data_IF_739402251304
#
_entry.id   IF_739402251304
#
_cell.length_a   1.000
_cell.length_b   1.000
_cell.length_c   1.000
_cell.angle_alpha   90.00
_cell.angle_beta   90.00
_cell.angle_gamma   90.00
#
_symmetry.space_group_name_H-M   'P 1'
#
loop_
_entity.id
_entity.type
_entity.pdbx_description
1 polymer ?
#
# COMPACT_ATOMS: atom_id res chain seq x y z
N UNK A 1 -6.49 -17.26 17.57
CA UNK A 1 -6.73 -16.77 16.27
C UNK A 1 -6.72 -18.20 15.86
N UNK A 2 -7.96 -18.02 14.74
CA UNK A 2 -9.06 -19.18 13.94
C UNK A 2 -7.57 -20.08 13.46
N UNK A 3 -7.71 -21.24 12.97
CA UNK A 3 -6.21 -22.11 11.92
C UNK A 3 -6.59 -21.29 10.41
N UNK A 4 -7.36 -21.21 10.36
CA UNK A 4 -8.01 -20.31 9.00
C UNK A 4 -7.08 -19.15 8.57
N UNK A 5 -7.58 -18.13 9.80
CA UNK A 5 -6.94 -16.87 9.80
C UNK A 5 -5.07 -17.21 9.72
N UNK A 6 -4.91 -17.88 10.78
CA UNK A 6 -3.68 -18.20 10.89
C UNK A 6 -2.88 -18.40 9.19
N UNK A 7 -3.34 -19.47 8.73
CA UNK A 7 -2.52 -19.73 7.47
C UNK A 7 -2.65 -18.31 6.14
N UNK A 8 -3.81 -18.26 6.41
CA UNK A 8 -4.21 -16.79 5.89
C UNK A 8 -3.19 -15.56 5.68
N UNK A 9 -2.95 -15.20 7.27
CA UNK A 9 -1.68 -14.13 7.43
C UNK A 9 -0.64 -14.55 6.74
N UNK A 10 -0.17 -15.78 7.48
CA UNK A 10 1.04 -16.18 6.61
C UNK A 10 1.66 -16.24 5.42
N UNK A 11 0.49 -16.42 4.32
CA UNK A 11 0.64 -16.66 3.21
C UNK A 11 0.78 -15.34 2.67
N UNK A 12 -0.16 -14.69 3.18
CA UNK A 12 -0.36 -13.23 2.69
C UNK A 12 1.21 -12.13 2.95
N UNK A 13 2.07 -12.87 3.97
CA UNK A 13 3.32 -12.46 4.65
C UNK A 13 4.01 -13.09 3.38
N UNK A 14 4.69 -14.52 2.99
CA UNK A 14 4.74 -14.91 1.66
C UNK A 14 4.65 -14.32 0.47
N UNK A 15 3.60 -14.25 0.23
CA UNK A 15 3.22 -13.22 -0.97
C UNK A 15 3.82 -12.02 -0.99
N UNK A 16 3.80 -11.23 0.11
CA UNK A 16 4.48 -9.78 0.17
C UNK A 16 5.71 -10.11 0.28
N UNK A 17 6.58 -10.72 0.72
CA UNK A 17 8.02 -11.20 1.32
C UNK A 17 8.49 -11.46 -0.85
N UNK A 18 7.96 -12.08 -1.37
CA UNK A 18 7.84 -12.65 -2.75
C UNK A 18 8.22 -11.73 -3.57
N UNK A 19 7.28 -10.48 -3.50
CA UNK A 19 7.15 -9.86 -4.78
C UNK A 19 8.05 -8.44 -4.51
N UNK A 20 8.42 -8.30 -3.55
CA UNK A 20 9.55 -7.55 -3.01
C UNK A 20 10.76 -7.93 -2.89
N UNK A 21 11.07 -9.41 -3.02
CA UNK A 21 12.22 -10.09 -3.49
C UNK A 21 12.55 -9.87 -5.21
N UNK A 22 11.18 -10.24 -5.59
CA UNK A 22 11.40 -9.92 -7.04
C UNK A 22 11.85 -8.81 -7.80
N UNK A 23 10.83 -7.77 -7.22
CA UNK A 23 11.30 -6.10 -7.61
C UNK A 23 13.07 -5.82 -7.43
N UNK A 24 13.70 -6.52 -6.49
CA UNK A 24 15.03 -6.41 -5.97
C UNK A 24 15.82 -7.18 -6.77
N UNK A 25 15.41 -8.21 -7.72
CA UNK A 25 16.40 -9.47 -8.33
C UNK A 25 16.62 -8.87 -9.36
N UNK A 26 16.17 -7.28 -9.86
CA UNK A 26 16.83 -7.16 -11.27
C UNK A 26 16.45 -6.69 -12.28
N UNK A 27 16.04 -6.23 -13.29
CA UNK A 27 15.30 -6.05 -14.64
C UNK A 27 14.70 -5.02 -14.96
N UNK A 28 13.78 -5.17 -15.56
CA UNK A 28 12.98 -3.78 -15.78
C UNK A 28 11.60 -3.12 -14.77
N UNK A 29 11.99 -2.68 -13.88
CA UNK A 29 11.25 -2.62 -12.57
C UNK A 29 9.68 -1.91 -13.12
N UNK A 30 9.65 -1.15 -14.02
CA UNK A 30 7.97 -0.69 -14.68
C UNK A 30 7.65 -1.60 -14.85
N UNK A 31 7.85 -2.27 -15.87
CA UNK A 31 7.01 -3.74 -16.47
C UNK A 31 6.94 -4.77 -15.50
N UNK A 32 7.71 -5.20 -14.35
CA UNK A 32 7.27 -6.24 -13.58
C UNK A 32 6.08 -5.04 -12.68
N UNK A 33 6.38 -3.68 -11.89
CA UNK A 33 5.34 -3.70 -11.13
C UNK A 33 3.83 -3.39 -12.31
N UNK A 34 4.26 -2.59 -13.80
CA UNK A 34 3.09 -2.96 -14.96
C UNK A 34 2.09 -4.43 -14.46
N UNK A 35 3.03 -5.81 -14.75
CA UNK A 35 2.02 -6.48 -14.73
C UNK A 35 1.49 -7.11 -13.55
N UNK A 36 2.02 -6.81 -12.33
CA UNK A 36 1.74 -6.74 -11.05
C UNK A 36 0.17 -5.84 -10.90
N UNK A 37 0.04 -4.92 -11.19
CA UNK A 37 -1.05 -4.23 -10.94
C UNK A 37 -1.90 -4.12 -12.12
N UNK A 38 -1.80 -5.26 -13.35
CA UNK A 38 -2.58 -5.72 -14.32
C UNK A 38 -2.96 -7.20 -13.70
N UNK A 39 -2.77 -7.79 -13.17
CA UNK A 39 -2.95 -9.14 -12.67
C UNK A 39 -4.19 -8.80 -11.39
N UNK A 40 -3.61 -7.70 -10.71
CA UNK A 40 -4.37 -7.28 -9.19
C UNK A 40 -5.96 -6.93 -10.07
N UNK A 41 -5.82 -6.00 -11.35
CA UNK A 41 -6.74 -5.67 -11.70
C UNK A 41 -8.18 -6.63 -12.25
N UNK A 42 -6.99 -7.74 -13.10
CA UNK A 42 -7.31 -8.90 -13.60
C UNK A 42 -8.33 -9.79 -12.74
N UNK A 43 -8.40 -9.90 -11.63
CA UNK A 43 -8.54 -11.37 -10.19
C UNK A 43 -9.08 -10.01 -9.63
N UNK A 44 -8.97 -8.65 -9.58
CA UNK A 44 -10.53 -7.88 -9.07
C UNK A 44 -11.75 -8.09 -10.02
N UNK A 45 -11.65 -7.74 -10.95
CA UNK A 45 -12.60 -8.13 -12.25
C UNK A 45 -13.04 -9.45 -12.31
N UNK A 46 -12.28 -10.78 -12.16
CA UNK A 46 -12.84 -11.91 -11.84
C UNK A 46 -13.37 -11.91 -10.69
N UNK A 47 -13.54 -11.80 -9.28
CA UNK A 47 -13.62 -11.44 -8.34
C UNK A 47 -15.35 -10.90 -8.23
N UNK A 48 -15.30 -9.43 -8.85
CA UNK A 48 -16.59 -8.60 -8.80
C UNK A 48 -18.10 -9.11 -8.77
N UNK A 49 -17.86 -10.55 -9.49
CA UNK A 49 -19.14 -10.89 -9.68
C UNK A 49 -19.66 -11.46 -8.43
N UNK A 50 -18.64 -12.26 -7.72
CA UNK A 50 -19.06 -12.48 -6.52
C UNK A 50 -19.36 -11.57 -5.18
N UNK A 51 -19.48 -10.41 -5.31
CA UNK A 51 -19.80 -9.05 -4.20
C UNK A 51 -20.71 -8.67 -4.81
N UNK A 52 -21.39 -7.79 -4.03
CA UNK A 52 -22.41 -7.06 -4.35
C UNK A 52 -22.03 -5.83 -5.51
N UNK A 53 -23.15 -5.47 -5.71
CA UNK A 53 -22.80 -4.41 -6.62
C UNK A 53 -22.40 -2.85 -6.12
N UNK A 54 -21.49 -2.55 -6.48
CA UNK A 54 -21.29 -0.83 -5.54
C UNK A 54 -22.52 -0.35 -5.99
N UNK A 55 -22.30 0.76 -4.35
CA UNK A 55 -23.76 1.49 -4.62
C UNK A 55 -23.26 2.72 -5.29
N UNK A 56 -24.10 3.65 -5.85
CA UNK A 56 -23.80 4.64 -7.26
C UNK A 56 -22.65 5.59 -6.22
N UNK A 57 -23.21 5.92 -4.76
CA UNK A 57 -22.49 7.07 -4.38
C UNK A 57 -21.11 6.78 -3.85
N UNK A 58 -20.88 5.39 -4.12
CA UNK A 58 -18.83 4.93 -3.91
C UNK A 58 -18.33 5.19 -5.03
N UNK A 59 -19.00 4.88 -6.32
CA UNK A 59 -18.40 5.40 -7.49
C UNK A 59 -17.00 6.59 -7.93
N UNK A 60 -17.62 7.75 -7.07
CA UNK A 60 -16.39 8.57 -7.26
C UNK A 60 -15.06 8.05 -6.02
N UNK A 61 -15.23 7.68 -5.40
CA UNK A 61 -14.57 7.28 -4.02
C UNK A 61 -13.63 5.95 -4.95
N UNK A 62 -14.46 5.14 -5.75
CA UNK A 62 -13.92 3.80 -6.40
C UNK A 62 -12.76 4.38 -7.37
N UNK A 63 -13.23 5.49 -8.41
CA UNK A 63 -12.78 6.30 -8.99
C UNK A 63 -11.40 6.91 -8.23
N UNK A 64 -11.41 7.77 -7.80
CA UNK A 64 -10.28 8.37 -6.69
C UNK A 64 -9.78 7.51 -6.35
N UNK A 65 -9.68 6.43 -5.93
CA UNK A 65 -8.91 5.55 -5.26
C UNK A 65 -8.19 5.00 -6.36
N UNK A 66 -8.71 4.68 -7.17
CA UNK A 66 -7.99 4.08 -8.82
C UNK A 66 -6.83 4.94 -9.30
N UNK A 67 -7.27 6.26 -9.15
CA UNK A 67 -6.06 7.63 -9.95
C UNK A 67 -4.94 7.66 -8.37
N UNK A 68 -5.09 7.76 -7.32
CA UNK A 68 -4.05 8.03 -6.25
C UNK A 68 -3.31 6.64 -6.50
N UNK A 69 -3.82 5.26 -6.34
CA UNK A 69 -3.23 3.97 -6.84
C UNK A 69 -2.02 4.13 -8.04
N UNK A 70 -2.72 4.51 -9.00
CA UNK A 70 -2.01 4.74 -10.58
C UNK A 70 -0.89 5.81 -10.32
N UNK A 71 -1.17 6.70 -9.69
CA UNK A 71 0.20 7.70 -9.17
C UNK A 71 1.03 7.37 -7.91
N UNK A 72 0.42 6.60 -6.97
CA UNK A 72 1.49 6.00 -5.95
C UNK A 72 2.05 5.10 -7.10
N UNK A 73 1.95 3.82 -7.10
CA UNK A 73 2.51 2.98 -7.94
C UNK A 73 3.30 3.86 -9.40
N UNK A 74 2.81 4.65 -9.90
CA UNK A 74 4.30 5.29 -10.78
C UNK A 74 5.40 6.26 -10.16
N UNK A 75 4.88 6.96 -9.19
CA UNK A 75 5.84 7.68 -7.85
C UNK A 75 6.71 6.96 -7.40
N UNK A 76 6.17 5.34 -7.06
CA UNK A 76 6.73 4.10 -6.21
C UNK A 76 7.98 3.50 -7.21
N UNK A 77 7.60 3.35 -8.76
CA UNK A 77 8.39 2.78 -9.78
C UNK A 77 9.83 3.69 -9.94
N UNK A 78 9.90 5.17 -9.95
CA UNK A 78 10.28 5.84 -10.29
C UNK A 78 11.62 6.35 -8.84
N UNK A 79 11.00 6.28 -7.66
CA UNK A 79 11.74 6.19 -6.33
C UNK A 79 12.73 5.00 -6.27
N UNK A 80 11.95 3.44 -6.63
CA UNK A 80 12.61 2.34 -6.92
C UNK A 80 13.72 2.50 -8.12
N UNK A 81 13.54 3.01 -9.12
CA UNK A 81 14.40 3.30 -9.83
C UNK A 81 15.89 4.56 -9.62
N UNK A 82 15.42 5.24 -9.15
CA UNK A 82 16.57 5.82 -9.03
C UNK A 82 16.96 6.16 -7.56
N UNK A 83 16.73 5.11 -6.43
CA UNK A 83 17.19 5.06 -5.09
C UNK A 83 17.34 3.41 -4.85
N UNK A 84 18.23 3.09 -3.72
CA UNK A 84 18.08 1.98 -3.07
C UNK A 84 16.96 1.62 -2.46
N UNK A 85 16.63 0.76 -2.75
CA UNK A 85 15.66 0.00 -2.22
C UNK A 85 15.42 -0.49 -0.99
N UNK A 86 16.90 -0.60 -0.24
CA UNK A 86 16.70 -0.35 1.04
C UNK A 86 16.63 1.10 1.92
N UNK A 87 16.60 2.39 1.22
CA UNK A 87 16.36 3.31 2.03
C UNK A 87 14.79 3.70 1.67
N UNK A 88 14.88 3.48 -0.02
CA UNK A 88 13.60 3.91 -0.93
C UNK A 88 12.05 3.13 0.19
N UNK A 89 12.23 1.91 0.55
CA UNK A 89 10.95 1.24 1.19
C UNK A 89 10.51 1.48 1.86
N UNK A 90 11.46 1.61 3.20
CA UNK A 90 11.02 2.12 4.77
C UNK A 90 10.88 3.56 4.72
N UNK A 91 11.15 4.51 3.72
CA UNK A 91 10.60 5.97 3.28
C UNK A 91 9.08 5.58 2.47
N UNK A 92 9.11 5.15 1.49
CA UNK A 92 7.65 4.69 1.08
C UNK A 92 6.15 4.44 2.09
N UNK A 93 6.82 3.21 3.27
CA UNK A 93 6.26 2.66 3.75
C UNK A 93 5.77 3.15 4.93
N UNK A 94 7.04 4.37 5.86
CA UNK A 94 6.84 4.40 6.92
C UNK A 94 6.55 6.07 6.93
N UNK A 95 6.30 6.93 6.18
CA UNK A 95 5.58 7.94 5.46
C UNK A 95 4.03 8.06 5.37
N UNK A 96 3.79 7.00 4.70
CA UNK A 96 1.94 6.25 4.28
C UNK A 96 1.54 6.69 5.80
N UNK A 97 1.83 6.06 6.84
CA UNK A 97 0.95 6.87 8.63
C UNK A 97 0.73 7.95 8.99
N UNK A 98 2.55 8.45 8.68
CA UNK A 98 2.21 9.95 8.75
C UNK A 98 1.44 10.38 7.98
N UNK A 99 1.39 10.42 6.51
CA UNK A 99 0.37 11.17 5.93
C UNK A 99 -1.49 10.57 6.39
N UNK A 100 -1.72 9.29 6.39
CA UNK A 100 -2.79 9.05 6.59
C UNK A 100 -3.24 10.03 8.29
N UNK A 101 -2.74 9.76 8.82
CA UNK A 101 -2.61 10.26 10.76
C UNK A 101 -2.97 12.15 10.24
N UNK A 102 -2.28 12.70 9.44
CA UNK A 102 -2.54 13.81 9.29
C UNK A 102 -3.58 14.66 8.36
N UNK A 103 -3.60 13.52 7.62
CA UNK A 103 -5.13 14.02 6.76
C UNK A 103 -6.43 13.32 7.11
N UNK A 104 -6.41 12.36 8.30
CA UNK A 104 -7.47 11.83 9.37
C UNK A 104 -7.82 13.25 10.63
N UNK A 105 -6.87 13.67 10.70
CA UNK A 105 -6.68 14.89 12.25
C UNK A 105 -7.23 16.32 11.43
N UNK A 106 -7.06 16.45 9.81
CA UNK A 106 -7.12 18.10 9.15
C UNK A 106 -8.37 17.70 8.24
N UNK A 107 -8.55 16.74 8.21
CA UNK A 107 -9.70 16.48 6.65
C UNK A 107 -11.04 15.89 7.28
N UNK A 108 -10.61 14.40 8.19
CA UNK A 108 -11.54 13.84 8.65
C UNK A 108 -12.21 14.54 9.81
N UNK A 109 -11.13 15.24 10.39
CA UNK A 109 -11.58 15.65 12.23
C UNK A 109 -11.60 14.77 13.12
N UNK A 110 -11.27 13.93 12.91
CA UNK A 110 -10.85 12.54 13.50
C UNK A 110 -10.02 13.21 14.56
N UNK A 111 -10.48 12.90 16.38
CA UNK A 111 -9.20 12.97 17.10
C UNK A 111 -8.03 11.45 17.72
N UNK A 112 -7.58 11.75 16.92
CA UNK A 112 -6.53 11.03 17.16
C UNK A 112 -6.23 10.39 18.79
N UNK A 113 -6.49 9.15 19.61
CA UNK A 113 -5.45 9.34 21.19
C UNK A 113 -4.12 9.49 21.16
N UNK A 114 -3.79 9.05 22.33
CA UNK A 114 -2.74 9.28 22.26
C UNK A 114 -1.62 7.85 21.98
N UNK A 115 -2.35 7.08 22.37
CA UNK A 115 -1.47 5.58 21.87
C UNK A 115 -1.42 5.75 20.49
N UNK A 116 -2.26 6.62 19.64
CA UNK A 116 -2.18 6.29 18.01
C UNK A 116 -0.94 7.51 17.43
N UNK A 117 -1.14 8.53 18.04
CA UNK A 117 -0.39 9.64 18.18
C UNK A 117 1.23 9.06 18.34
N UNK A 118 1.46 8.63 19.80
CA UNK A 118 2.11 7.70 20.21
C UNK A 118 3.15 6.64 18.94
N UNK A 119 2.35 6.21 18.10
CA UNK A 119 2.70 5.12 17.77
C UNK A 119 3.20 6.07 16.44
N UNK A 120 2.58 6.26 15.58
CA UNK A 120 2.68 7.58 14.78
C UNK A 120 3.97 7.80 14.69
N UNK A 121 4.38 9.12 15.86
CA UNK A 121 5.28 9.86 16.44
C UNK A 121 6.71 8.38 16.38
N UNK A 122 6.72 7.04 16.75
CA UNK A 122 7.33 6.18 16.72
C UNK A 122 7.89 5.40 15.37
N UNK A 123 6.83 5.77 14.64
CA UNK A 123 7.04 5.32 12.73
C UNK A 123 8.08 6.64 12.47
N UNK A 124 7.64 7.73 12.52
CA UNK A 124 8.62 9.31 12.21
C UNK A 124 10.05 9.39 12.94
N UNK A 125 9.88 8.70 14.19
CA UNK A 125 11.61 8.27 14.60
C UNK A 125 12.25 7.58 13.98
N UNK A 126 11.65 6.55 13.40
CA UNK A 126 11.97 5.59 12.70
C UNK A 126 12.90 5.73 11.29
N UNK A 127 11.86 6.45 10.24
CA UNK A 127 12.22 6.88 9.33
C UNK A 127 13.14 7.87 9.37
N UNK A 128 13.35 9.00 10.26
CA UNK A 128 14.43 9.62 10.30
C UNK A 128 15.59 9.16 10.36
N UNK A 129 15.59 8.16 10.91
CA UNK A 129 16.95 7.49 11.98
C UNK A 129 16.74 6.62 10.60
N UNK A 130 16.96 6.73 9.63
CA UNK A 130 17.20 5.78 8.33
C UNK A 130 18.68 6.93 7.60
#
# INVERSE_FOLDING_TARGET
>A
MDGIVFVTVLGAALMHASWNALVKAGGDRFAFMLVLTLAECAMGLALVFFFPMIEAAALPWLLLSGVLHVGYMLFLTEAYAHGDLAQVYPLARGTAPLIVALVSALVLRETLGATKLAAVACIGVGVVAL
#
